data_IF_540460627166
#
_entry.id   IF_540460627166
#
_cell.length_a   1.000
_cell.length_b   1.000
_cell.length_c   1.000
_cell.angle_alpha   90.00
_cell.angle_beta   90.00
_cell.angle_gamma   90.00
#
_symmetry.space_group_name_H-M   'P 1'
#
loop_
_entity.id
_entity.type
_entity.pdbx_description
1 polymer ?
#
# COMPACT_ATOMS: atom_id res chain seq x y z
N UNK A 1 -0.89 -22.96 -3.91
CA UNK A 1 0.28 -22.22 -4.25
C UNK A 1 0.52 -22.65 -5.85
N UNK A 2 1.03 -23.66 -6.34
CA UNK A 2 0.87 -23.84 -7.80
C UNK A 2 0.04 -23.22 -8.90
N UNK A 3 -0.60 -23.29 -8.47
CA UNK A 3 -2.41 -22.71 -9.41
C UNK A 3 -1.84 -21.39 -9.62
N UNK A 4 -1.19 -20.29 -8.67
CA UNK A 4 -0.98 -19.34 -8.95
C UNK A 4 0.47 -19.11 -9.58
N UNK A 5 1.15 -19.88 -9.42
CA UNK A 5 2.52 -19.79 -9.88
C UNK A 5 3.02 -18.15 -9.25
N UNK A 6 2.94 -18.07 -7.81
CA UNK A 6 3.47 -17.17 -7.19
C UNK A 6 2.81 -15.53 -7.29
N UNK A 7 2.04 -15.37 -7.84
CA UNK A 7 1.18 -14.46 -8.24
C UNK A 7 0.55 -14.01 -7.06
N UNK A 8 0.14 -13.46 -6.13
CA UNK A 8 -0.63 -12.67 -4.71
C UNK A 8 -1.57 -12.66 -5.14
N UNK A 9 -2.36 -11.55 -6.41
CA UNK A 9 -3.10 -11.27 -7.19
C UNK A 9 -4.43 -12.20 -7.34
N UNK A 10 -3.38 -13.52 -8.81
CA UNK A 10 -4.28 -14.57 -8.96
C UNK A 10 -4.36 -15.92 -7.85
N UNK A 11 -3.35 -15.64 -6.41
CA UNK A 11 -3.72 -16.38 -5.36
C UNK A 11 -5.06 -15.40 -4.58
N UNK A 12 -5.23 -14.19 -4.63
CA UNK A 12 -6.38 -13.87 -3.62
C UNK A 12 -7.40 -14.03 -5.09
N UNK A 13 -7.50 -14.13 -6.15
CA UNK A 13 -8.41 -14.15 -6.44
C UNK A 13 -9.07 -15.71 -6.69
N UNK A 14 -8.24 -16.54 -6.63
CA UNK A 14 -8.82 -18.22 -6.29
C UNK A 14 -9.08 -18.26 -4.84
N UNK A 15 -8.45 -17.38 -4.13
CA UNK A 15 -8.69 -17.57 -2.58
C UNK A 15 -10.33 -17.28 -2.03
N UNK A 16 -10.46 -16.03 -3.09
CA UNK A 16 -12.12 -15.13 -2.79
C UNK A 16 -13.37 -15.49 -3.54
N UNK A 17 -12.85 -17.04 -5.31
CA UNK A 17 -13.46 -17.37 -5.96
C UNK A 17 -14.33 -18.54 -5.37
N UNK A 18 -13.25 -19.79 -4.78
CA UNK A 18 -13.90 -21.06 -4.50
C UNK A 18 -14.80 -21.05 -3.25
N UNK A 19 -16.17 -21.30 -3.33
CA UNK A 19 -17.62 -21.42 -2.19
C UNK A 19 -16.95 -22.11 -1.42
N UNK A 20 -16.91 -21.16 0.00
CA UNK A 20 -16.55 -21.74 1.22
C UNK A 20 -17.38 -22.79 1.40
N UNK A 21 -16.98 -23.74 1.63
CA UNK A 21 -17.22 -25.31 2.37
C UNK A 21 -17.76 -24.81 3.36
N UNK A 22 -19.22 -24.93 4.07
CA UNK A 22 -19.64 -25.78 5.09
C UNK A 22 -18.97 -26.84 6.07
N UNK A 23 -18.84 -26.42 6.84
CA UNK A 23 -17.98 -28.12 7.29
C UNK A 23 -19.20 -28.53 7.86
N UNK A 24 -20.07 -29.80 7.50
CA UNK A 24 -20.94 -30.52 8.18
C UNK A 24 -22.11 -30.89 6.77
N UNK A 25 -21.79 -31.89 5.89
CA UNK A 25 -22.86 -33.25 5.80
C UNK A 25 -21.92 -33.61 4.83
N UNK A 26 -21.29 -34.78 5.35
CA UNK A 26 -20.89 -36.12 4.66
C UNK A 26 -22.18 -37.37 4.59
N UNK A 27 -23.31 -37.42 3.55
CA UNK A 27 -23.53 -38.60 3.29
C UNK A 27 -23.29 -39.24 2.80
N UNK A 28 -22.38 -40.14 3.68
CA UNK A 28 -22.05 -41.96 3.16
C UNK A 28 -23.05 -42.32 2.97
N UNK A 29 -23.74 -42.90 1.62
CA UNK A 29 -24.77 -43.77 1.48
C UNK A 29 -24.02 -45.36 2.50
N UNK A 30 -25.28 -46.06 3.05
CA UNK A 30 -25.48 -47.41 2.64
C UNK A 30 -25.04 -48.43 4.51
N UNK A 31 -26.16 -48.98 4.82
CA UNK A 31 -26.45 -49.95 5.50
C UNK A 31 -26.81 -50.64 6.86
N UNK A 32 -28.05 -50.25 6.65
CA UNK A 32 -29.04 -51.13 7.69
C UNK A 32 -28.69 -51.92 8.89
N UNK A 33 -30.55 -51.45 9.59
CA UNK A 33 -31.04 -52.80 10.31
C UNK A 33 -30.83 -52.28 12.08
N UNK A 34 -32.21 -51.81 12.30
CA UNK A 34 -33.31 -52.58 13.30
C UNK A 34 -33.14 -51.88 14.96
N UNK A 35 -34.46 -51.30 14.97
CA UNK A 35 -34.82 -51.74 16.41
C UNK A 35 -35.24 -51.60 17.58
N UNK A 36 -35.55 -50.52 18.52
CA UNK A 36 -36.92 -50.61 19.42
C UNK A 36 -36.99 -49.65 19.85
N UNK A 37 -37.95 -49.25 20.60
CA UNK A 37 -39.15 -48.45 21.19
C UNK A 37 -38.41 -48.16 22.45
N UNK A 38 -38.60 -46.67 23.13
CA UNK A 38 -40.04 -46.54 24.31
C UNK A 38 -40.18 -45.41 25.18
N UNK A 39 -41.55 -45.05 24.97
CA UNK A 39 -42.46 -43.89 25.92
C UNK A 39 -41.99 -43.00 26.41
N UNK A 40 -42.93 -41.73 26.17
CA UNK A 40 -42.92 -40.41 27.00
C UNK A 40 -43.74 -41.40 28.56
N UNK A 41 -43.31 -40.18 29.38
CA UNK A 41 -44.66 -39.63 30.01
C UNK A 41 -44.53 -37.86 30.32
N UNK A 42 -45.46 -36.95 29.26
CA UNK A 42 -45.94 -35.82 29.59
C UNK A 42 -45.50 -34.91 30.86
N UNK A 43 -45.90 -33.62 30.51
CA UNK A 43 -46.11 -31.96 31.54
C UNK A 43 -46.86 -32.40 32.68
N UNK A 44 -46.61 -31.18 33.59
CA UNK A 44 -48.26 -30.20 33.13
C UNK A 44 -47.51 -28.87 33.66
N UNK A 45 -48.60 -27.79 32.67
CA UNK A 45 -48.92 -26.44 32.14
C UNK A 45 -49.30 -25.31 33.45
N UNK A 46 -49.03 -24.12 32.90
CA UNK A 46 -49.85 -23.39 33.01
C UNK A 46 -48.98 -21.69 33.07
N UNK A 47 -49.69 -21.13 32.41
CA UNK A 47 -51.06 -20.41 31.69
C UNK A 47 -51.12 -19.48 30.59
N UNK A 48 -52.17 -19.15 29.90
CA UNK A 48 -52.02 -18.81 28.74
C UNK A 48 -53.22 -17.29 28.50
N UNK A 49 -52.87 -16.85 27.47
CA UNK A 49 -53.83 -15.85 26.42
C UNK A 49 -53.19 -15.20 25.61
N UNK A 50 -53.14 -15.88 24.34
CA UNK A 50 -54.09 -15.82 23.42
C UNK A 50 -54.10 -14.42 22.81
N UNK A 51 -53.85 -13.54 21.71
CA UNK A 51 -54.32 -14.03 20.45
C UNK A 51 -53.68 -13.80 19.10
N UNK A 52 -53.84 -14.55 18.21
CA UNK A 52 -53.25 -13.96 16.76
C UNK A 52 -53.11 -13.25 15.73
N UNK A 53 -51.54 -13.12 14.70
CA UNK A 53 -51.84 -13.03 13.44
C UNK A 53 -50.84 -13.51 12.74
N UNK A 54 -50.60 -14.26 11.72
CA UNK A 54 -49.71 -14.55 10.77
C UNK A 54 -48.72 -13.63 10.18
N UNK A 55 -47.79 -13.09 9.62
CA UNK A 55 -47.26 -12.88 8.70
C UNK A 55 -45.99 -13.61 8.67
N UNK A 56 -45.19 -14.39 7.68
CA UNK A 56 -44.12 -14.83 7.58
C UNK A 56 -43.02 -13.35 6.99
N UNK A 57 -41.73 -13.11 7.66
CA UNK A 57 -41.23 -12.48 6.91
C UNK A 57 -39.45 -12.84 7.59
N UNK A 58 -38.34 -12.59 6.59
CA UNK A 58 -37.18 -13.14 6.20
C UNK A 58 -36.39 -12.28 7.02
N UNK A 59 -35.16 -12.67 7.94
CA UNK A 59 -34.49 -11.79 8.32
C UNK A 59 -33.75 -12.00 8.18
N UNK A 60 -33.24 -11.20 6.96
CA UNK A 60 -32.07 -10.33 5.88
C UNK A 60 -31.62 -8.85 6.96
N UNK A 61 -30.78 -9.25 7.79
CA UNK A 61 -29.90 -8.01 8.45
C UNK A 61 -29.59 -7.12 7.07
N UNK A 62 -29.91 -6.37 6.48
CA UNK A 62 -29.09 -5.91 5.58
C UNK A 62 -28.05 -4.96 6.28
N UNK A 63 -26.98 -5.41 6.14
CA UNK A 63 -25.82 -4.32 5.90
C UNK A 63 -25.74 -3.25 5.88
N UNK A 64 -26.61 -1.85 5.78
CA UNK A 64 -26.48 -0.76 4.81
C UNK A 64 -24.88 -0.67 5.25
N UNK A 65 -24.32 -0.37 3.94
CA UNK A 65 -23.50 0.22 3.52
C UNK A 65 -23.52 1.61 4.10
N UNK A 66 -22.39 2.04 4.71
CA UNK A 66 -22.65 3.26 5.23
C UNK A 66 -21.60 4.40 3.98
N UNK A 67 -22.71 4.61 3.62
CA UNK A 67 -22.43 6.21 2.87
C UNK A 67 -22.57 7.04 3.94
N UNK A 68 -21.32 7.22 4.34
CA UNK A 68 -21.41 8.71 4.89
C UNK A 68 -20.37 9.91 4.86
N UNK A 69 -20.69 10.52 3.82
CA UNK A 69 -19.87 11.69 3.17
C UNK A 69 -20.05 12.57 4.82
N UNK A 70 -19.45 13.29 5.18
CA UNK A 70 -19.15 14.29 5.61
C UNK A 70 -18.74 14.82 6.80
N UNK A 71 -18.05 15.92 7.58
CA UNK A 71 -17.16 16.53 6.67
C UNK A 71 -16.52 17.55 8.29
N UNK A 72 -15.17 17.28 8.37
CA UNK A 72 -14.39 18.66 9.29
C UNK A 72 -12.95 18.57 9.32
N UNK A 73 -12.59 19.57 7.74
CA UNK A 73 -11.02 19.33 7.11
C UNK A 73 -10.10 18.94 7.78
N UNK A 74 -9.33 18.10 7.07
CA UNK A 74 -7.81 17.84 6.55
C UNK A 74 -8.30 18.21 5.19
N UNK A 75 -7.98 19.36 4.80
CA UNK A 75 -7.79 19.90 3.44
C UNK A 75 -6.83 18.41 2.79
N UNK A 76 -7.73 18.00 1.35
CA UNK A 76 -6.76 17.04 0.47
C UNK A 76 -6.19 18.34 -0.73
N UNK A 77 -5.53 19.02 0.66
CA UNK A 77 -4.32 19.52 -0.26
C UNK A 77 -3.21 18.88 -1.30
N UNK A 78 -4.06 18.01 -2.42
CA UNK A 78 -2.96 17.58 -3.04
C UNK A 78 -1.69 18.96 -4.04
N UNK A 79 -1.02 19.34 -3.21
CA UNK A 79 -0.10 20.40 -3.68
C UNK A 79 0.69 19.87 -4.47
N UNK A 80 1.09 18.33 -4.39
CA UNK A 80 1.84 17.41 -4.89
C UNK A 80 1.58 17.26 -6.49
N UNK A 81 0.27 17.91 -6.67
CA UNK A 81 -0.07 17.72 -8.36
C UNK A 81 0.06 19.17 -8.82
N UNK A 82 0.47 20.38 -8.01
CA UNK A 82 0.47 21.56 -9.25
C UNK A 82 2.18 21.85 -10.02
N UNK A 83 1.68 22.36 -10.95
CA UNK A 83 2.60 22.58 -11.95
C UNK A 83 4.05 23.10 -11.27
N UNK A 84 5.35 22.42 -11.31
CA UNK A 84 6.28 22.11 -10.60
C UNK A 84 6.86 23.60 -10.94
N UNK A 85 6.42 24.64 -11.12
CA UNK A 85 6.87 25.98 -11.26
C UNK A 85 6.06 26.53 -9.88
N UNK A 86 4.99 26.15 -9.58
CA UNK A 86 3.79 27.13 -9.00
C UNK A 86 4.55 26.07 -7.33
N UNK A 87 4.89 24.52 -7.45
CA UNK A 87 4.95 23.69 -6.34
C UNK A 87 6.59 24.10 -5.43
N UNK A 88 5.90 24.59 -4.22
CA UNK A 88 7.16 25.30 -3.07
C UNK A 88 7.40 23.79 -2.31
N UNK A 89 8.55 23.22 -2.48
CA UNK A 89 9.11 22.35 -2.13
C UNK A 89 8.52 21.96 -0.29
N UNK A 90 9.33 23.63 0.00
CA UNK A 90 9.13 22.95 1.70
C UNK A 90 7.88 24.02 2.20
N UNK A 91 7.21 24.82 1.52
CA UNK A 91 6.05 25.09 2.03
C UNK A 91 4.83 24.17 1.70
N UNK A 92 4.73 23.42 0.44
CA UNK A 92 3.98 22.34 0.54
C UNK A 92 3.84 21.20 0.77
N UNK A 93 5.36 20.58 1.35
CA UNK A 93 5.19 19.65 2.05
C UNK A 93 4.33 19.77 3.35
N UNK A 94 3.75 18.44 3.84
CA UNK A 94 2.91 18.39 5.12
C UNK A 94 3.96 17.87 6.37
N UNK A 95 5.15 17.88 6.53
CA UNK A 95 6.29 17.63 7.66
C UNK A 95 7.50 19.10 8.02
N UNK A 96 8.13 19.53 8.32
CA UNK A 96 8.95 19.84 9.03
C UNK A 96 10.44 19.65 8.38
N UNK A 97 11.25 20.88 7.99
CA UNK A 97 12.96 20.68 7.67
C UNK A 97 13.35 19.46 9.12
N UNK A 98 14.00 18.46 8.45
CA UNK A 98 14.95 17.87 9.60
C UNK A 98 13.62 17.22 10.04
N UNK A 99 12.64 16.68 10.03
CA UNK A 99 11.93 15.76 10.40
C UNK A 99 12.06 14.24 9.30
N UNK A 100 11.67 13.57 10.01
CA UNK A 100 11.44 12.00 9.41
C UNK A 100 10.10 12.33 8.00
N UNK A 101 10.45 12.36 7.04
CA UNK A 101 8.92 12.13 6.07
C UNK A 101 7.91 11.18 6.59
N UNK A 102 6.80 11.39 6.56
CA UNK A 102 5.48 10.84 6.75
C UNK A 102 5.16 10.14 5.72
N UNK A 103 4.72 8.51 5.84
CA UNK A 103 4.40 8.01 4.55
C UNK A 103 3.11 8.47 3.56
N UNK A 104 2.44 9.73 4.58
CA UNK A 104 1.05 10.06 3.82
C UNK A 104 1.03 10.98 2.39
N UNK A 105 2.75 11.56 2.70
CA UNK A 105 3.12 12.74 1.78
C UNK A 105 3.34 11.37 0.19
N UNK A 106 3.73 10.01 0.38
CA UNK A 106 4.05 9.42 -0.65
C UNK A 106 2.83 9.12 -0.83
N UNK A 107 1.88 8.51 0.05
CA UNK A 107 0.39 7.59 -0.58
C UNK A 107 -0.44 9.15 -1.24
N UNK A 108 -0.67 10.17 -0.78
CA UNK A 108 -1.18 11.15 -1.36
C UNK A 108 -0.12 11.24 -2.73
N UNK A 109 0.79 11.18 -3.21
CA UNK A 109 1.18 11.11 -4.38
C UNK A 109 0.79 10.32 -5.15
N UNK A 110 0.58 8.91 -4.13
CA UNK A 110 -0.03 7.77 -5.22
C UNK A 110 -1.27 8.12 -5.83
N UNK A 111 -1.93 8.39 -5.26
CA UNK A 111 -3.73 8.88 -4.95
C UNK A 111 -3.53 9.98 -6.49
N UNK A 112 -3.02 10.67 -6.42
CA UNK A 112 -2.72 11.27 -7.50
C UNK A 112 -2.01 11.30 -8.68
N UNK A 113 -1.48 10.46 -8.61
CA UNK A 113 -0.35 9.59 -10.05
C UNK A 113 -1.77 8.30 -10.49
N UNK A 114 -2.44 7.63 -9.45
CA UNK A 114 -3.43 6.78 -9.72
C UNK A 114 -4.39 7.67 -10.99
N UNK A 115 -4.91 8.77 -10.44
CA UNK A 115 -5.77 9.23 -11.05
C UNK A 115 -5.63 10.14 -12.52
N UNK A 116 -4.20 10.19 -12.52
CA UNK A 116 -3.59 10.70 -13.82
C UNK A 116 -3.47 9.66 -15.04
N UNK A 117 -3.89 10.08 -16.39
CA UNK A 117 -3.90 9.55 -17.41
C UNK A 117 -2.76 9.61 -18.04
N UNK A 118 -1.66 10.69 -18.00
CA UNK A 118 -0.79 11.09 -18.81
C UNK A 118 0.43 11.04 -17.96
N UNK A 119 1.75 10.10 -18.70
CA UNK A 119 3.13 9.87 -17.93
C UNK A 119 3.99 10.96 -17.78
N UNK A 120 3.74 12.61 -18.58
CA UNK A 120 4.48 13.70 -18.37
C UNK A 120 4.21 14.42 -16.71
N UNK A 121 2.35 14.28 -16.63
CA UNK A 121 2.15 15.18 -15.32
C UNK A 121 2.36 14.11 -14.40
N UNK A 122 2.01 12.67 -14.35
CA UNK A 122 2.70 11.67 -13.35
C UNK A 122 3.88 11.59 -13.06
N UNK A 123 4.83 12.09 -13.63
CA UNK A 123 5.93 12.72 -13.83
C UNK A 123 6.75 13.55 -12.84
N UNK A 124 5.59 14.39 -13.27
CA UNK A 124 5.91 15.98 -12.25
C UNK A 124 5.06 15.65 -11.22
N UNK A 125 4.07 14.75 -10.73
CA UNK A 125 3.57 14.74 -9.50
C UNK A 125 4.44 14.54 -8.40
N UNK A 126 5.12 12.86 -9.26
CA UNK A 126 6.46 12.10 -8.48
C UNK A 126 7.94 13.41 -8.57
N UNK A 127 8.11 14.16 -9.31
CA UNK A 127 9.00 15.42 -8.96
C UNK A 127 9.00 15.97 -7.74
N UNK A 128 7.77 17.14 -7.71
CA UNK A 128 7.44 17.51 -6.49
C UNK A 128 7.50 16.77 -4.98
N UNK A 129 6.99 15.97 -5.45
CA UNK A 129 7.45 14.64 -4.42
C UNK A 129 8.25 14.81 -3.38
N UNK A 130 9.99 14.64 -4.70
CA UNK A 130 10.87 13.79 -4.27
C UNK A 130 11.60 15.24 -4.27
N UNK A 131 11.25 16.21 -4.50
CA UNK A 131 11.89 17.78 -4.10
C UNK A 131 11.53 18.15 -2.97
N UNK A 132 10.37 17.94 -2.48
CA UNK A 132 9.87 17.89 -0.66
C UNK A 132 11.36 17.04 -0.06
N UNK A 133 11.28 15.69 -0.31
CA UNK A 133 12.54 14.86 0.30
C UNK A 133 13.56 15.19 0.46
N UNK A 134 14.01 15.75 -1.17
CA UNK A 134 15.51 15.96 -1.10
C UNK A 134 15.29 17.66 -0.48
N UNK A 135 14.73 18.56 0.00
CA UNK A 135 14.42 19.68 1.00
C UNK A 135 14.42 19.67 2.13
N UNK A 136 14.26 18.07 3.00
CA UNK A 136 13.68 18.73 3.91
C UNK A 136 14.20 16.95 5.08
N UNK A 137 14.27 16.09 4.19
CA UNK A 137 14.81 14.77 4.76
C UNK A 137 15.41 14.11 3.35
N UNK A 138 16.48 14.49 3.42
CA UNK A 138 16.92 13.20 2.25
C UNK A 138 17.37 12.16 2.34
N UNK A 139 17.24 11.36 3.99
CA UNK A 139 17.75 10.10 4.24
C UNK A 139 16.18 9.23 4.36
N UNK A 140 15.01 10.19 3.62
CA UNK A 140 14.03 9.06 3.28
C UNK A 140 13.89 9.02 1.92
N UNK A 141 14.67 9.36 0.97
CA UNK A 141 14.84 9.92 -0.55
C UNK A 141 15.07 8.09 -0.39
N UNK A 142 15.78 7.22 -0.77
CA UNK A 142 16.18 5.96 -0.56
C UNK A 142 15.07 5.41 -0.47
N UNK A 143 14.31 4.55 0.81
CA UNK A 143 13.26 4.50 1.29
C UNK A 143 11.94 5.01 0.20
N UNK A 144 11.91 6.26 0.24
CA UNK A 144 10.67 6.68 -1.09
C UNK A 144 11.08 5.72 -2.25
N UNK A 145 12.33 6.31 -2.74
CA UNK A 145 12.48 4.87 -4.24
C UNK A 145 12.14 3.65 -3.85
N UNK A 146 12.34 3.06 -2.93
CA UNK A 146 12.08 1.82 -3.25
C UNK A 146 10.55 1.38 -2.81
N UNK A 147 9.45 2.54 -2.34
CA UNK A 147 8.26 2.30 -1.77
C UNK A 147 8.00 2.37 -3.16
N UNK A 148 8.30 3.94 -3.72
CA UNK A 148 7.83 4.01 -4.87
C UNK A 148 7.80 2.95 -6.23
N UNK A 149 8.50 2.02 -6.12
CA UNK A 149 8.85 0.74 -7.34
C UNK A 149 8.39 -0.39 -6.71
N UNK A 150 7.95 -0.74 -5.56
CA UNK A 150 7.23 -1.62 -5.36
C UNK A 150 8.19 -2.69 -4.30
N UNK A 151 9.89 -2.24 -4.51
CA UNK A 151 10.99 -3.10 -3.91
C UNK A 151 11.20 -2.87 -2.61
N UNK A 152 11.68 -3.46 -1.81
CA UNK A 152 12.24 -3.85 -0.94
C UNK A 152 13.86 -4.37 -0.54
N UNK A 153 14.09 -4.73 -1.79
CA UNK A 153 15.85 -4.76 -1.63
C UNK A 153 16.53 -4.56 -3.30
N UNK A 154 17.79 -4.70 -3.69
CA UNK A 154 17.98 -5.34 -5.03
C UNK A 154 18.01 -6.23 -5.67
N UNK A 155 17.30 -6.52 -6.62
CA UNK A 155 17.02 -7.69 -7.25
C UNK A 155 17.66 -8.92 -7.12
N UNK A 156 19.23 -8.49 -7.52
CA UNK A 156 20.00 -9.86 -7.46
C UNK A 156 20.06 -10.46 -5.51
N UNK A 157 19.73 -9.64 -4.93
CA UNK A 157 19.68 -9.89 -3.50
C UNK A 157 18.54 -11.38 -3.25
N UNK A 158 17.53 -11.16 -3.93
CA UNK A 158 16.39 -12.39 -3.91
C UNK A 158 16.08 -12.13 -2.92
N UNK A 159 16.00 -11.00 -2.20
CA UNK A 159 15.22 -11.05 -0.75
C UNK A 159 13.60 -10.03 -0.55
N UNK A 160 12.80 -11.13 -0.30
CA UNK A 160 11.20 -11.35 -0.71
C UNK A 160 10.77 -11.11 0.71
N UNK A 161 9.30 -10.31 0.76
CA UNK A 161 8.62 -10.35 1.91
C UNK A 161 7.76 -11.90 2.22
N UNK A 162 8.05 -13.01 1.44
CA UNK A 162 7.33 -14.35 1.96
C UNK A 162 6.02 -13.88 2.94
N UNK A 163 5.02 -13.37 2.09
CA UNK A 163 3.68 -13.21 2.71
C UNK A 163 3.13 -13.70 1.50
N UNK A 164 1.49 -14.35 1.64
CA UNK A 164 0.60 -14.50 0.87
C UNK A 164 -0.44 -13.81 1.12
N UNK A 165 -1.62 -13.71 -0.18
CA UNK A 165 -2.62 -12.78 0.32
C UNK A 165 -3.59 -13.30 1.13
N UNK A 166 -3.65 -14.54 1.39
CA UNK A 166 -4.26 -15.32 2.90
C UNK A 166 -3.89 -14.42 4.32
N UNK A 167 -2.42 -14.29 4.60
CA UNK A 167 -1.97 -13.72 5.80
C UNK A 167 -2.12 -12.13 5.41
N UNK A 168 -2.08 -11.36 4.35
CA UNK A 168 -2.87 -9.97 4.61
C UNK A 168 -4.12 -9.93 4.18
N UNK A 169 -5.52 -10.63 4.17
CA UNK A 169 -6.14 -10.81 4.62
C UNK A 169 -6.81 -11.17 5.88
N UNK A 170 -6.03 -11.94 6.27
CA UNK A 170 -6.06 -12.35 8.02
C UNK A 170 -5.68 -11.34 8.55
N UNK A 171 -4.78 -10.12 8.63
CA UNK A 171 -3.98 -9.00 9.23
C UNK A 171 -5.58 -8.27 8.98
N UNK A 172 -5.97 -7.81 7.93
CA UNK A 172 -6.81 -6.75 7.50
C UNK A 172 -8.22 -7.20 8.17
N UNK A 173 -8.82 -8.60 7.93
CA UNK A 173 -9.57 -8.92 9.20
C UNK A 173 -9.60 -8.62 10.67
N UNK A 174 -7.89 -8.54 11.25
CA UNK A 174 -7.98 -8.22 12.54
C UNK A 174 -7.66 -6.46 12.85
N UNK A 175 -7.15 -6.19 11.76
CA UNK A 175 -6.81 -4.27 11.83
C UNK A 175 -8.38 -4.19 11.32
N UNK A 176 -9.40 -4.00 10.48
CA UNK A 176 -10.32 -3.45 10.30
C UNK A 176 -11.57 -4.42 11.51
N UNK A 177 -11.17 -5.09 11.78
CA UNK A 177 -12.77 -6.20 12.62
C UNK A 177 -13.57 -6.31 11.91
N UNK A 178 -13.62 -6.67 10.82
CA UNK A 178 -14.11 -7.33 9.42
C UNK A 178 -14.33 -9.04 9.44
N UNK A 179 -15.53 -9.63 9.25
CA UNK A 179 -15.40 -10.85 8.66
C UNK A 179 -15.11 -11.16 7.64
N UNK A 180 -14.40 -12.37 7.16
CA UNK A 180 -14.14 -13.20 5.90
C UNK A 180 -15.43 -13.15 5.03
N UNK A 181 -16.39 -13.31 5.17
CA UNK A 181 -17.70 -13.29 4.27
C UNK A 181 -18.24 -11.90 3.48
N UNK A 182 -17.59 -10.88 4.69
CA UNK A 182 -17.55 -9.67 4.07
C UNK A 182 -16.67 -9.06 3.08
N UNK A 183 -15.39 -9.10 3.61
CA UNK A 183 -14.15 -8.86 2.84
C UNK A 183 -13.82 -9.71 1.57
N UNK A 184 -14.84 -11.31 1.42
CA UNK A 184 -15.47 -11.67 -0.03
C UNK A 184 -16.17 -11.10 -1.05
N UNK A 185 -17.45 -10.65 -0.53
CA UNK A 185 -18.19 -9.83 -1.32
C UNK A 185 -17.59 -8.70 -1.76
N UNK A 186 -16.72 -8.00 -0.74
CA UNK A 186 -16.20 -6.55 -1.00
C UNK A 186 -14.86 -6.81 -2.07
N UNK A 187 -14.44 -7.43 -2.14
CA UNK A 187 -13.07 -7.87 -2.84
C UNK A 187 -13.53 -8.74 -4.21
N UNK A 188 -14.72 -9.53 -4.49
CA UNK A 188 -15.36 -9.82 -5.45
C UNK A 188 -16.19 -8.60 -6.30
N UNK A 189 -16.30 -7.73 -5.84
CA UNK A 189 -16.81 -6.43 -6.33
C UNK A 189 -15.89 -5.48 -6.58
N UNK A 190 -14.37 -5.36 -6.02
CA UNK A 190 -13.93 -4.55 -6.49
C UNK A 190 -12.70 -5.04 -7.26
N UNK A 191 -12.38 -6.00 -6.70
CA UNK A 191 -11.11 -6.73 -7.83
C UNK A 191 -9.63 -6.42 -7.03
N UNK A 192 -9.72 -5.45 -6.00
CA UNK A 192 -8.44 -4.78 -5.56
C UNK A 192 -8.47 -5.18 -3.93
N UNK A 193 -7.67 -5.92 -3.67
CA UNK A 193 -7.53 -6.04 -2.08
C UNK A 193 -7.11 -4.46 -1.47
N UNK A 194 -6.53 -3.31 -2.05
CA UNK A 194 -6.07 -2.13 -1.20
C UNK A 194 -7.53 -1.48 -1.17
N UNK A 195 -8.09 -1.21 -2.34
CA UNK A 195 -9.94 -0.88 -1.78
C UNK A 195 -10.79 -1.11 -1.30
N UNK A 196 -10.47 -2.64 -1.51
CA UNK A 196 -11.03 -3.53 -0.11
C UNK A 196 -10.92 -2.62 1.07
N UNK A 197 -9.63 -2.72 1.04
CA UNK A 197 -9.27 -2.11 2.63
C UNK A 197 -9.46 -1.02 3.01
N UNK A 198 -9.22 0.01 2.03
CA UNK A 198 -9.94 1.45 1.83
C UNK A 198 -11.17 1.46 2.40
N UNK A 199 -12.41 0.69 2.11
CA UNK A 199 -13.62 0.73 2.88
C UNK A 199 -13.86 0.04 3.55
N UNK A 200 -13.15 -0.95 4.38
CA UNK A 200 -13.32 -1.63 5.16
C UNK A 200 -12.40 -1.23 6.71
N UNK A 201 -11.77 0.26 6.65
CA UNK A 201 -11.09 0.77 7.24
C UNK A 201 -11.82 1.65 8.39
N UNK A 202 -12.47 0.93 9.62
CA UNK A 202 -13.28 1.51 10.80
C UNK A 202 -12.49 3.03 10.74
N UNK A 203 -13.37 3.75 10.55
CA UNK A 203 -12.83 5.64 11.37
C UNK A 203 -13.02 5.47 12.40
N UNK A 204 -13.12 4.73 13.68
CA UNK A 204 -13.38 5.01 15.01
C UNK A 204 -12.66 5.73 15.44
N UNK A 205 -12.80 6.85 16.15
CA UNK A 205 -11.94 8.12 16.20
C UNK A 205 -11.64 7.69 17.58
N UNK A 206 -9.81 7.30 17.46
CA UNK A 206 -9.59 6.71 19.00
C UNK A 206 -9.13 7.99 19.81
N UNK A 207 -9.56 7.97 21.13
CA UNK A 207 -8.89 9.14 21.82
C UNK A 207 -7.56 9.41 21.87
N UNK A 208 -6.53 8.59 21.70
CA UNK A 208 -5.05 9.08 20.91
C UNK A 208 -4.82 7.80 19.87
N UNK A 209 -4.79 8.60 19.00
CA UNK A 209 -4.74 8.06 17.49
C UNK A 209 -2.66 7.78 18.09
N UNK A 210 -2.47 6.85 17.21
CA UNK A 210 -0.93 6.35 17.07
C UNK A 210 -0.13 7.41 16.01
N UNK A 211 1.50 7.34 16.29
CA UNK A 211 1.71 8.06 15.77
C UNK A 211 1.46 7.79 14.30
N UNK A 212 2.11 8.95 13.30
CA UNK A 212 1.98 9.03 11.99
C UNK A 212 2.86 7.88 11.48
N UNK A 213 2.60 6.96 10.32
CA UNK A 213 3.81 6.66 9.66
C UNK A 213 5.01 7.30 8.97
N UNK A 214 5.73 6.62 9.30
CA UNK A 214 6.97 7.34 8.81
C UNK A 214 7.78 6.67 7.20
N UNK A 215 8.20 7.06 6.19
CA UNK A 215 8.15 6.47 5.05
C UNK A 215 9.83 5.43 5.55
N UNK A 216 11.07 6.00 5.86
CA UNK A 216 11.70 5.01 6.62
C UNK A 216 11.08 4.17 7.37
N UNK A 217 10.11 4.12 8.63
CA UNK A 217 9.75 3.36 9.37
C UNK A 217 8.84 2.03 8.26
N UNK A 218 8.41 2.47 7.97
CA UNK A 218 7.40 1.48 6.46
C UNK A 218 8.50 0.42 6.06
N UNK A 219 9.50 1.46 5.44
CA UNK A 219 10.46 0.45 4.44
C UNK A 219 11.25 -0.56 5.35
N UNK A 220 11.76 0.18 6.48
CA UNK A 220 12.37 -1.03 7.82
C UNK A 220 11.46 -2.10 8.33
N UNK A 221 10.30 -1.85 8.05
CA UNK A 221 9.42 -2.86 8.68
C UNK A 221 9.45 -4.08 7.83
N UNK A 222 8.88 -3.14 6.23
CA UNK A 222 8.81 -4.61 5.22
C UNK A 222 10.13 -5.36 5.11
N UNK A 223 11.02 -4.72 5.21
CA UNK A 223 12.43 -5.53 5.78
C UNK A 223 13.09 -6.48 6.51
N UNK A 224 12.11 -5.76 7.80
CA UNK A 224 11.69 -6.83 8.87
C UNK A 224 10.68 -7.84 8.61
N UNK A 225 9.98 -7.78 7.86
CA UNK A 225 8.90 -8.87 7.50
C UNK A 225 9.98 -9.93 6.59
N UNK A 226 10.26 -9.32 5.75
CA UNK A 226 11.47 -10.15 4.92
C UNK A 226 12.39 -11.25 5.13
N UNK A 227 12.97 -10.89 6.26
CA UNK A 227 14.15 -11.79 7.19
C UNK A 227 13.41 -12.82 8.36
N UNK A 228 12.20 -12.89 8.23
CA UNK A 228 11.54 -13.32 9.98
C UNK A 228 11.33 -14.92 8.92
N UNK A 229 11.92 -15.84 9.87
CA UNK A 229 12.05 -17.04 9.16
C UNK A 229 11.36 -18.10 10.32
N UNK A 230 11.22 -19.16 9.90
CA UNK A 230 11.20 -20.07 11.27
C UNK A 230 9.68 -20.47 12.18
N UNK A 231 9.82 -20.91 12.89
CA UNK A 231 8.64 -21.31 13.70
C UNK A 231 8.13 -19.98 14.64
N UNK A 232 6.67 -19.61 14.57
CA UNK A 232 6.17 -18.19 14.86
C UNK A 232 6.11 -17.25 13.83
N UNK A 233 7.13 -16.91 12.49
CA UNK A 233 7.48 -16.07 12.00
C UNK A 233 5.96 -15.53 11.32
N UNK A 234 5.14 -16.80 10.53
CA UNK A 234 4.30 -16.22 10.06
C UNK A 234 3.01 -15.07 10.94
N UNK A 235 3.19 -15.56 12.46
CA UNK A 235 2.30 -14.27 13.33
C UNK A 235 2.56 -13.43 13.11
N UNK A 236 4.43 -13.83 13.76
CA UNK A 236 5.31 -12.13 14.13
C UNK A 236 4.93 -11.30 13.03
N UNK A 237 5.50 -12.09 11.69
CA UNK A 237 4.62 -10.72 10.17
C UNK A 237 3.09 -10.71 10.78
N UNK A 238 2.33 -11.45 10.72
CA UNK A 238 0.83 -11.30 10.96
C UNK A 238 0.49 -9.82 11.52
N UNK A 239 1.64 -9.54 13.11
CA UNK A 239 1.47 -8.75 14.20
C UNK A 239 1.98 -7.48 13.36
N UNK A 240 2.87 -7.48 12.77
CA UNK A 240 3.74 -5.94 12.03
C UNK A 240 3.04 -5.54 11.27
N UNK A 241 2.36 -6.90 10.04
CA UNK A 241 1.49 -5.77 9.37
C UNK A 241 0.08 -5.28 9.85
N UNK A 242 -0.16 -5.98 10.91
CA UNK A 242 -1.59 -5.09 11.84
C UNK A 242 -1.46 -3.97 12.30
N UNK A 243 -0.26 -3.94 12.92
CA UNK A 243 0.38 -2.99 13.51
C UNK A 243 0.77 -1.46 12.25
N UNK A 244 1.17 -1.38 11.70
CA UNK A 244 0.86 -0.73 10.09
C UNK A 244 -0.44 -0.33 10.07
N UNK A 245 -1.22 -1.01 9.48
CA UNK A 245 -2.70 -1.21 9.27
C UNK A 245 -3.86 -0.03 10.31
N UNK A 246 -3.29 -0.41 11.51
CA UNK A 246 -3.73 0.77 12.95
C UNK A 246 -3.39 1.89 12.73
N UNK A 247 -2.05 1.89 12.31
CA UNK A 247 -2.14 3.35 12.07
C UNK A 247 -1.71 4.08 10.75
N UNK A 248 -2.56 3.80 9.90
CA UNK A 248 -2.58 4.65 9.09
C UNK A 248 -3.38 5.50 8.94
N UNK A 249 -3.81 6.33 8.04
CA UNK A 249 -3.98 7.69 8.00
C UNK A 249 -5.04 7.88 6.53
N UNK A 250 -5.73 8.70 6.04
CA UNK A 250 -6.22 8.63 4.97
C UNK A 250 -6.40 7.68 3.99
N UNK A 251 -5.82 7.37 2.57
CA UNK A 251 -6.01 5.91 2.03
C UNK A 251 -4.47 5.49 2.27
N UNK A 252 -3.84 5.66 3.25
CA UNK A 252 -2.55 5.00 3.75
C UNK A 252 -2.69 3.27 3.60
N UNK A 253 -3.57 2.89 4.21
CA UNK A 253 -4.00 1.59 4.15
C UNK A 253 -4.04 0.89 2.92
N UNK A 254 -4.94 1.66 1.99
CA UNK A 254 -5.32 1.27 0.41
C UNK A 254 -3.89 0.84 -0.27
N UNK A 255 -2.72 1.72 -0.34
CA UNK A 255 -1.48 1.37 -0.57
C UNK A 255 -0.45 0.48 -0.27
N UNK A 256 -0.67 0.95 1.19
CA UNK A 256 0.29 -0.46 2.38
C UNK A 256 -0.35 -1.41 1.81
N UNK A 257 -1.80 -2.33 1.65
CA UNK A 257 -2.34 -3.10 1.10
C UNK A 257 -1.63 -3.51 -0.49
N UNK A 258 -1.72 -2.39 -0.76
CA UNK A 258 -1.23 -2.49 -2.92
C UNK A 258 -0.14 -2.90 -2.51
N UNK A 259 1.02 -2.47 -1.41
CA UNK A 259 2.72 -2.24 -1.35
C UNK A 259 2.85 -4.09 -0.72
N UNK A 260 2.12 -4.69 0.03
CA UNK A 260 2.51 -6.22 0.86
C UNK A 260 1.94 -6.98 -0.52
N UNK A 261 0.91 -7.01 -1.37
CA UNK A 261 0.42 -7.92 -2.52
C UNK A 261 1.40 -7.49 -3.53
N UNK A 262 2.71 -7.05 -3.41
CA UNK A 262 3.71 -6.90 -4.43
C UNK A 262 3.19 -5.76 -5.65
N UNK A 263 1.93 -5.40 -5.67
CA UNK A 263 1.02 -4.85 -6.74
C UNK A 263 0.40 -3.25 -6.07
N UNK A 264 1.66 -2.37 -6.64
CA UNK A 264 1.16 -0.61 -6.26
C UNK A 264 0.02 -0.22 -6.93
N UNK A 265 -0.44 -0.91 -8.44
CA UNK A 265 -1.31 -0.15 -9.53
C UNK A 265 -1.14 1.56 -9.14
N UNK A 266 0.06 2.17 -9.10
CA UNK A 266 0.06 3.69 -9.36
C UNK A 266 0.16 3.85 -11.03
N UNK A 267 0.13 2.94 -11.50
CA UNK A 267 0.71 3.25 -13.10
C UNK A 267 1.61 3.78 -13.41
N UNK A 268 2.73 4.32 -12.42
CA UNK A 268 3.78 4.48 -12.62
C UNK A 268 5.17 3.50 -12.26
N UNK A 269 6.18 3.45 -13.97
CA UNK A 269 7.23 2.16 -14.10
C UNK A 269 7.94 3.08 -13.31
N UNK A 270 8.85 2.05 -13.45
CA UNK A 270 10.38 1.98 -12.60
C UNK A 270 11.32 3.61 -13.27
N UNK A 271 11.12 3.12 -14.52
CA UNK A 271 12.06 4.48 -15.48
C UNK A 271 11.02 5.99 -15.33
N UNK A 272 9.40 5.94 -15.12
CA UNK A 272 9.14 7.31 -14.18
C UNK A 272 9.62 7.64 -13.44
N UNK A 273 9.56 6.76 -11.94
CA UNK A 273 10.16 7.05 -10.83
C UNK A 273 11.75 7.51 -10.84
N UNK A 274 12.51 6.78 -11.22
CA UNK A 274 14.10 7.39 -11.51
C UNK A 274 14.13 8.44 -12.62
N UNK A 275 13.41 8.69 -14.09
CA UNK A 275 13.42 10.30 -14.44
C UNK A 275 12.83 11.33 -13.12
N UNK A 276 11.69 11.14 -12.37
CA UNK A 276 11.31 11.98 -11.64
C UNK A 276 12.27 12.12 -10.67
N UNK A 277 13.14 11.28 -10.03
CA UNK A 277 14.14 11.97 -9.42
C UNK A 277 15.30 12.12 -9.58
N UNK A 278 15.27 12.22 -10.67
CA UNK A 278 16.45 13.17 -11.49
C UNK A 278 16.63 14.47 -12.05
N UNK A 279 15.35 14.65 -12.26
CA UNK A 279 14.74 15.99 -12.49
C UNK A 279 14.36 16.65 -10.93
N UNK A 280 14.26 16.17 -9.89
CA UNK A 280 14.16 16.52 -8.94
C UNK A 280 15.38 17.05 -8.12
N UNK A 281 16.52 16.82 -8.23
CA UNK A 281 17.62 16.56 -8.08
C UNK A 281 18.63 17.83 -9.07
N UNK A 282 18.14 17.47 -10.08
CA UNK A 282 18.09 19.42 -10.81
C UNK A 282 17.64 20.22 -10.29
N UNK A 283 16.39 20.25 -10.19
CA UNK A 283 15.57 20.93 -9.43
C UNK A 283 15.95 21.90 -8.31
N UNK A 284 16.32 21.18 -7.43
CA UNK A 284 16.28 21.38 -5.90
C UNK A 284 18.16 21.74 -5.65
N UNK A 285 19.06 21.33 -6.66
CA UNK A 285 20.78 22.15 -6.86
C UNK A 285 20.47 23.53 -7.72
N UNK A 286 19.50 23.72 -8.55
CA UNK A 286 19.57 24.83 -9.05
C UNK A 286 18.73 25.95 -8.17
N UNK A 287 17.91 25.46 -7.08
CA UNK A 287 17.43 26.36 -6.02
C UNK A 287 18.13 26.91 -4.73
N UNK A 288 19.40 25.78 -5.13
CA UNK A 288 20.33 26.04 -3.85
C UNK A 288 21.23 27.27 -4.42
N UNK A 289 21.73 27.18 -5.64
CA UNK A 289 22.39 27.96 -6.30
C UNK A 289 22.13 29.36 -6.51
N UNK A 290 21.86 30.08 -5.61
CA UNK A 290 21.51 31.87 -5.71
C UNK A 290 21.94 32.44 -6.33
N UNK A 291 22.95 32.48 -7.45
CA UNK A 291 24.06 33.61 -7.97
C UNK A 291 24.17 33.52 -9.50
N UNK A 292 23.17 32.10 -10.27
CA UNK A 292 23.16 32.66 -11.60
C UNK A 292 21.66 31.66 -12.34
N UNK A 293 20.65 32.38 -12.69
CA UNK A 293 19.93 32.03 -13.44
C UNK A 293 20.45 31.46 -14.86
N UNK A 294 20.36 29.93 -14.40
CA UNK A 294 21.02 29.27 -16.28
C UNK A 294 19.92 29.42 -17.25
N UNK A 295 20.60 29.77 -18.64
CA UNK A 295 19.75 29.84 -19.71
C UNK A 295 18.78 28.75 -19.35
N UNK A 296 17.43 29.38 -19.92
CA UNK A 296 16.62 28.49 -20.18
C UNK A 296 16.79 26.77 -20.56
N UNK A 297 17.63 26.80 -22.06
CA UNK A 297 18.09 25.82 -22.65
C UNK A 297 19.51 24.84 -21.55
N UNK A 298 19.91 25.56 -20.99
CA UNK A 298 21.20 24.58 -19.92
C UNK A 298 20.43 24.15 -19.14
N UNK A 299 19.27 24.79 -18.33
CA UNK A 299 18.37 23.78 -17.42
C UNK A 299 17.60 22.82 -17.86
N UNK A 300 16.96 23.07 -19.19
CA UNK A 300 16.41 22.12 -19.61
C UNK A 300 17.17 20.81 -20.19
N UNK A 301 18.31 20.69 -20.75
CA UNK A 301 19.38 19.75 -20.94
C UNK A 301 20.16 19.11 -19.73
N UNK A 302 20.29 19.84 -18.23
CA UNK A 302 20.66 19.16 -17.84
C UNK A 302 19.32 18.42 -16.73
N UNK A 303 18.22 18.84 -16.95
CA UNK A 303 16.72 18.64 -16.75
C UNK A 303 16.62 16.91 -17.18
N UNK A 304 16.99 16.57 -18.78
CA UNK A 304 16.90 15.56 -19.53
C UNK A 304 17.99 14.93 -19.49
N UNK A 305 18.84 15.19 -19.45
CA UNK A 305 20.34 14.45 -19.49
C UNK A 305 20.39 14.01 -17.63
N UNK A 306 20.13 14.41 -17.10
CA UNK A 306 20.41 13.89 -15.48
C UNK A 306 19.23 12.86 -15.42
N UNK A 307 18.27 12.91 -16.09
CA UNK A 307 16.92 11.96 -15.77
C UNK A 307 17.06 10.83 -16.37
N UNK A 308 18.25 11.04 -17.65
CA UNK A 308 17.74 9.72 -18.79
C UNK A 308 19.79 9.26 -17.95
N UNK A 309 20.34 9.51 -17.32
CA UNK A 309 21.12 9.32 -17.01
C UNK A 309 21.03 8.01 -16.06
N UNK A 310 20.35 8.41 -14.92
CA UNK A 310 19.54 7.63 -13.77
C UNK A 310 18.91 6.40 -13.91
N UNK A 311 18.28 6.96 -15.28
CA UNK A 311 17.63 5.52 -15.98
C UNK A 311 18.84 4.25 -16.53
N UNK A 312 19.49 4.88 -16.94
CA UNK A 312 20.48 4.43 -18.34
C UNK A 312 21.49 3.57 -16.45
N UNK A 313 22.05 4.41 -15.75
CA UNK A 313 22.79 4.26 -14.56
C UNK A 313 22.13 2.96 -13.94
N UNK A 314 20.83 2.90 -13.92
CA UNK A 314 19.93 1.53 -13.19
C UNK A 314 19.93 0.56 -14.39
N UNK A 315 19.64 0.70 -15.56
CA UNK A 315 19.72 -0.34 -16.23
C UNK A 315 21.26 -1.15 -16.42
N UNK A 316 22.62 -0.40 -16.08
CA UNK A 316 23.72 -1.14 -16.23
C UNK A 316 24.30 -1.66 -14.74
N UNK A 317 23.41 -0.93 -13.34
CA UNK A 317 23.13 -1.28 -11.96
C UNK A 317 22.63 -1.46 -11.25
N UNK A 318 21.58 -2.27 -11.95
CA UNK A 318 20.25 -2.53 -11.09
C UNK A 318 19.91 -2.98 -9.14
N UNK A 319 21.04 -1.86 -8.57
CA UNK A 319 20.91 -1.42 -7.43
C UNK A 319 20.43 -0.20 -7.30
N UNK A 320 19.30 0.45 -6.35
CA UNK A 320 18.99 1.81 -5.70
C UNK A 320 19.78 1.83 -4.93
N UNK A 321 20.65 1.19 -4.09
CA UNK A 321 21.25 1.00 -2.56
C UNK A 321 22.80 2.09 -2.97
N UNK A 322 22.88 1.93 -4.38
CA UNK A 322 24.00 2.44 -5.20
C UNK A 322 24.01 3.60 -5.99
N UNK A 323 22.61 3.48 -6.66
CA UNK A 323 22.23 4.49 -7.89
C UNK A 323 21.74 5.97 -7.10
N UNK A 324 20.95 5.88 -5.79
CA UNK A 324 20.44 6.61 -5.25
C UNK A 324 21.03 7.42 -4.86
N UNK A 325 22.43 7.17 -3.58
CA UNK A 325 23.02 7.97 -3.45
C UNK A 325 23.91 8.65 -4.12
N UNK A 326 24.65 7.70 -5.30
CA UNK A 326 25.36 8.35 -5.96
C UNK A 326 24.77 9.76 -7.08
N UNK A 327 23.75 9.46 -7.00
CA UNK A 327 22.96 10.35 -8.10
C UNK A 327 22.77 12.20 -7.12
N UNK A 328 22.42 11.60 -5.02
CA UNK A 328 22.46 12.65 -4.61
C UNK A 328 23.87 13.34 -4.36
N UNK A 329 25.03 12.81 -4.23
CA UNK A 329 26.59 13.08 -3.59
C UNK A 329 26.69 13.84 -5.03
N UNK A 330 26.38 13.42 -6.36
CA UNK A 330 26.92 13.87 -7.65
C UNK A 330 26.23 14.95 -8.42
N UNK A 331 24.95 15.01 -7.70
CA UNK A 331 24.34 16.08 -8.30
C UNK A 331 24.08 16.19 -9.60
N UNK A 332 23.87 17.40 -10.49
CA UNK A 332 23.54 17.75 -11.50
C UNK A 332 24.81 17.42 -12.66
N UNK A 333 26.38 16.78 -12.00
CA UNK A 333 27.38 16.25 -12.57
C UNK A 333 27.10 14.52 -12.57
N UNK A 334 25.95 14.23 -12.06
CA UNK A 334 25.25 12.57 -12.07
C UNK A 334 25.65 12.66 -13.62
N UNK A 335 26.65 11.20 -14.06
CA UNK A 335 26.62 10.52 -15.21
C UNK A 335 26.77 8.80 -14.75
N UNK A 336 26.42 8.07 -16.19
CA UNK A 336 26.41 7.42 -15.87
C UNK A 336 28.08 6.64 -15.74
N UNK A 337 28.81 7.11 -16.29
CA UNK A 337 30.42 7.15 -16.06
C UNK A 337 31.04 7.45 -14.44
N UNK A 338 30.07 8.18 -13.87
CA UNK A 338 30.93 7.74 -11.99
C UNK A 338 30.35 6.90 -11.56
N UNK A 339 29.70 6.08 -11.81
CA UNK A 339 29.64 4.35 -11.54
C UNK A 339 30.64 3.55 -11.96
N UNK A 340 31.43 3.70 -10.46
CA UNK A 340 32.28 2.24 -10.87
C UNK A 340 32.01 0.95 -10.95
N UNK A 341 31.59 0.11 -11.90
CA UNK A 341 31.51 -1.32 -12.17
C UNK A 341 32.22 -2.14 -10.51
N UNK A 342 31.89 -3.06 -10.07
CA UNK A 342 32.87 -3.34 -9.11
C UNK A 342 32.00 -5.01 -9.60
N UNK A 343 32.89 -5.51 -10.43
CA UNK A 343 32.04 -7.34 -10.76
C UNK A 343 32.06 -8.21 -9.56
N UNK A 344 31.14 -8.77 -9.77
CA UNK A 344 30.33 -9.20 -8.35
C UNK A 344 29.38 -10.56 -8.96
#
# INVERSE_FOLDING_TARGET
IDEAKGDINRALDIYYSKPSEIPGEHLSEGGGLSSKSNQFPQCPKACSSQENKKASENSGRAFNVCEQTSAEDIVDNDYVSLPPEQYKPKEHACWRDGQPAPYIHLVRTFASVEGEKGKIKAMSILCNMFRSLLSLSPEDVLPAVYLCTNKIAADHENIELNIGGSLISSALEEACGISRSTMREMYNRLGDLGDVAQLCRQTQKLLVPPPPLLVRDVFSTLRKISVQSGTGSTRQKKNLIVKLMRSCREKEIKFLVRTLARNLRIGAMLRTVLSALGRAVVMNSFRNCHNKEPSENCFKEKLEGVSAAVVEAYNILPSLDVVVPSLMEKDIEFSTSTLSMIPG
#
